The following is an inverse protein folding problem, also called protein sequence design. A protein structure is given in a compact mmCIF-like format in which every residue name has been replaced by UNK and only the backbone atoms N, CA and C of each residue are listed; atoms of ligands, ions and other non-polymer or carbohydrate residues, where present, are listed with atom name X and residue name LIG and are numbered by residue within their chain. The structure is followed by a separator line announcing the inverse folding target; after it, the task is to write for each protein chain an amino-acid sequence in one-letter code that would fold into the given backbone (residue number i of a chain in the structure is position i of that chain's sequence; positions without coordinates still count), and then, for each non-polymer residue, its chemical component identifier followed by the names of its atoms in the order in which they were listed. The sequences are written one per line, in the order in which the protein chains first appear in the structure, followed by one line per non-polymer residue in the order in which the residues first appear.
data_IF_524185159123
#
_entry.id   IF_524185159123
#
_cell.length_a   1.000
_cell.length_b   1.000
_cell.length_c   1.000
_cell.angle_alpha   90.00
_cell.angle_beta   90.00
_cell.angle_gamma   90.00
#
_symmetry.space_group_name_H-M   'P 1'
#
loop_
_entity.id
_entity.type
_entity.pdbx_description
1 polymer ?
#
# COMPACT_ATOMS: atom_id res chain seq x y z
N UNK A 1 52.27 -12.47 -13.32
CA UNK A 1 51.43 -11.48 -13.33
C UNK A 1 50.24 -11.45 -13.66
N UNK A 2 48.92 -11.67 -13.38
CA UNK A 2 47.70 -11.54 -13.58
C UNK A 2 46.90 -10.99 -12.03
N UNK A 3 46.74 -9.49 -12.03
CA UNK A 3 45.74 -9.31 -11.28
C UNK A 3 44.27 -9.76 -10.93
N UNK A 4 44.37 -9.99 -9.80
CA UNK A 4 42.59 -10.53 -9.03
C UNK A 4 42.01 -9.22 -8.52
N UNK A 5 41.57 -8.40 -9.91
CA UNK A 5 40.46 -7.02 -9.19
C UNK A 5 39.20 -7.89 -8.51
N UNK A 6 39.51 -8.30 -7.47
CA UNK A 6 38.04 -8.07 -6.59
C UNK A 6 37.17 -6.60 -6.74
N UNK A 7 36.74 -6.87 -7.37
CA UNK A 7 35.13 -5.57 -7.65
C UNK A 7 34.73 -5.66 -6.25
N UNK A 8 35.24 -5.54 -5.12
CA UNK A 8 34.00 -5.28 -4.00
C UNK A 8 33.22 -4.90 -4.07
N UNK A 9 31.62 -5.50 -3.71
CA UNK A 9 30.51 -5.09 -4.26
C UNK A 9 30.10 -3.64 -3.13
N UNK A 10 30.11 -2.58 -4.23
CA UNK A 10 29.90 -1.14 -3.25
C UNK A 10 28.20 -1.31 -2.57
N UNK A 11 28.10 -1.45 -1.63
CA UNK A 11 27.00 -1.31 -0.69
C UNK A 11 26.79 0.06 -0.84
N UNK A 12 25.63 0.05 -1.05
CA UNK A 12 25.42 1.81 -1.28
C UNK A 12 24.57 2.24 -0.42
N UNK A 13 25.73 2.33 0.90
CA UNK A 13 25.62 3.05 1.85
C UNK A 13 24.20 4.39 1.70
N UNK A 14 22.97 4.37 0.93
CA UNK A 14 21.78 4.88 1.23
C UNK A 14 22.06 5.31 2.83
N UNK A 15 22.16 6.32 3.37
CA UNK A 15 21.80 6.94 4.42
C UNK A 15 20.43 7.44 4.54
N UNK A 16 20.06 6.12 4.83
CA UNK A 16 17.99 6.18 4.96
C UNK A 16 17.82 7.03 5.99
N UNK A 17 17.87 8.33 5.58
CA UNK A 17 17.42 9.45 6.71
C UNK A 17 16.12 9.44 7.37
N UNK A 18 15.70 8.13 8.05
CA UNK A 18 15.03 7.27 8.75
C UNK A 18 14.09 8.09 10.50
N UNK A 19 13.34 8.53 9.80
CA UNK A 19 13.04 9.19 11.27
C UNK A 19 12.18 7.92 12.36
N UNK A 20 12.15 8.04 13.15
CA UNK A 20 11.65 7.56 14.15
C UNK A 20 11.26 7.75 15.33
N UNK A 21 9.74 7.18 15.58
CA UNK A 21 8.44 8.08 16.50
C UNK A 21 8.21 7.17 17.69
N UNK A 22 9.44 7.66 18.63
CA UNK A 22 9.30 6.10 19.80
C UNK A 22 7.57 5.97 20.58
N UNK A 23 7.51 4.77 21.13
CA UNK A 23 6.56 4.68 21.82
C UNK A 23 5.87 5.85 22.76
N UNK A 24 4.99 5.84 23.44
CA UNK A 24 4.74 7.40 24.48
C UNK A 24 5.07 8.76 23.96
N UNK A 25 5.64 8.91 22.54
CA UNK A 25 5.47 10.37 21.72
C UNK A 25 3.57 10.67 21.24
N UNK A 26 3.76 11.73 21.30
CA UNK A 26 2.41 11.99 20.55
C UNK A 26 2.54 13.31 19.78
N UNK A 27 2.48 13.17 18.63
CA UNK A 27 2.86 14.83 17.60
C UNK A 27 1.26 14.82 17.38
N UNK A 28 1.08 16.32 17.15
CA UNK A 28 -0.32 16.86 16.49
C UNK A 28 0.22 17.84 15.88
N UNK A 29 -0.08 18.27 14.29
CA UNK A 29 0.31 19.02 13.26
C UNK A 29 0.42 18.54 12.02
N UNK A 30 1.18 18.95 11.32
CA UNK A 30 1.68 18.70 10.15
C UNK A 30 3.41 18.23 10.15
N UNK A 31 3.44 17.13 9.43
CA UNK A 31 4.90 16.39 9.33
C UNK A 31 5.07 16.79 7.88
N UNK A 32 6.56 17.15 7.76
CA UNK A 32 7.28 16.94 6.45
C UNK A 32 8.64 16.43 6.21
N UNK A 33 8.76 15.47 5.48
CA UNK A 33 10.16 15.05 5.41
C UNK A 33 10.39 13.82 4.19
N UNK A 34 11.36 14.14 3.73
CA UNK A 34 12.05 13.32 2.64
C UNK A 34 12.25 11.83 2.88
N UNK A 35 12.58 11.77 3.97
CA UNK A 35 12.99 10.31 4.50
C UNK A 35 11.45 9.34 4.75
N UNK A 36 12.21 8.18 5.20
CA UNK A 36 11.46 7.36 5.72
C UNK A 36 11.05 7.50 7.38
N UNK A 37 9.87 6.84 7.21
CA UNK A 37 8.98 7.51 8.83
C UNK A 37 9.25 5.47 9.49
N UNK A 38 9.03 5.57 10.59
CA UNK A 38 8.99 4.57 11.54
C UNK A 38 7.50 4.81 12.62
N UNK A 39 6.97 4.74 12.84
CA UNK A 39 5.78 5.08 13.97
C UNK A 39 5.42 4.32 14.74
N UNK A 40 6.07 4.51 15.92
CA UNK A 40 5.32 3.55 17.00
C UNK A 40 4.57 4.34 18.29
N UNK A 41 4.39 5.55 18.10
CA UNK A 41 3.76 6.51 18.95
C UNK A 41 2.43 6.79 17.96
N UNK A 42 1.75 8.35 18.83
CA UNK A 42 0.33 8.43 17.97
C UNK A 42 1.16 9.55 17.36
N UNK A 43 0.21 10.18 16.20
CA UNK A 43 0.31 10.78 15.19
C UNK A 43 -1.17 11.70 15.20
N UNK A 44 -1.53 12.76 15.24
CA UNK A 44 -2.78 13.67 15.08
C UNK A 44 -2.49 14.63 14.27
N UNK A 45 -2.72 14.42 12.72
CA UNK A 45 -2.46 15.45 11.70
C UNK A 45 -1.95 14.84 10.16
N UNK A 46 -1.41 15.79 9.78
CA UNK A 46 -1.29 15.00 8.09
C UNK A 46 1.02 15.26 8.32
N UNK A 47 0.39 13.76 7.38
CA UNK A 47 2.36 13.39 7.00
C UNK A 47 2.19 13.38 5.47
N UNK A 48 3.41 14.08 5.34
CA UNK A 48 3.61 13.79 3.88
C UNK A 48 5.14 13.54 3.59
N UNK A 49 5.78 12.84 2.86
CA UNK A 49 7.20 11.72 2.79
C UNK A 49 7.01 11.59 1.59
N UNK A 50 8.07 11.41 0.43
CA UNK A 50 8.10 11.16 -0.62
C UNK A 50 8.66 9.05 -0.33
N UNK A 51 8.88 9.12 0.70
CA UNK A 51 9.75 7.56 1.42
C UNK A 51 8.62 6.81 1.88
N UNK A 52 8.92 5.53 2.61
CA UNK A 52 8.33 4.71 2.95
C UNK A 52 7.94 5.01 4.61
N UNK A 53 6.49 4.36 4.79
CA UNK A 53 5.96 5.11 6.29
C UNK A 53 6.00 3.78 6.77
N UNK A 54 6.32 3.26 7.94
CA UNK A 54 6.06 2.10 8.57
C UNK A 54 5.31 2.34 10.13
N UNK A 55 4.12 1.71 10.05
CA UNK A 55 3.17 2.15 11.46
C UNK A 55 3.31 0.77 12.02
N UNK A 56 3.90 0.68 13.09
CA UNK A 56 4.53 -0.77 13.79
C UNK A 56 2.93 -0.59 14.56
N UNK A 57 2.98 -1.90 15.28
CA UNK A 57 1.45 -2.34 16.11
C UNK A 57 1.16 -1.69 17.31
N UNK A 58 1.98 -0.61 18.44
CA UNK A 58 1.76 0.18 18.72
C UNK A 58 0.89 2.01 18.36
N UNK A 59 1.63 2.05 16.94
CA UNK A 59 1.76 3.19 16.40
C UNK A 59 -0.39 3.61 15.93
N UNK A 60 -0.46 4.62 16.34
CA UNK A 60 -1.66 5.34 15.88
C UNK A 60 -1.24 6.21 15.31
N UNK A 61 -2.18 6.45 14.15
CA UNK A 61 -2.35 7.63 13.11
C UNK A 61 -3.76 8.26 13.31
N UNK A 62 -3.50 9.22 13.47
CA UNK A 62 -5.30 9.81 13.12
C UNK A 62 -5.18 11.13 12.28
N UNK A 63 -5.63 11.04 10.86
CA UNK A 63 -5.22 12.33 10.19
C UNK A 63 -5.24 11.88 8.35
N UNK A 64 -4.13 12.76 8.20
CA UNK A 64 -4.18 12.28 6.77
C UNK A 64 -2.71 11.93 6.30
N UNK A 65 -2.58 11.16 5.60
CA UNK A 65 -1.75 10.37 5.34
C UNK A 65 -0.96 10.16 3.75
N UNK A 66 0.20 11.00 3.50
CA UNK A 66 0.66 10.94 1.97
C UNK A 66 1.93 10.33 2.02
N UNK A 67 2.12 9.27 1.13
CA UNK A 67 3.42 8.37 0.94
C UNK A 67 3.48 7.61 -0.40
N UNK A 68 4.81 7.56 -0.78
CA UNK A 68 4.60 6.51 -2.11
C UNK A 68 4.41 5.22 -1.58
N UNK A 69 5.13 4.27 -0.56
CA UNK A 69 4.74 3.45 0.43
C UNK A 69 4.55 3.56 1.97
N UNK A 70 3.69 2.56 2.21
CA UNK A 70 3.41 2.19 3.25
C UNK A 70 2.95 0.96 3.96
N UNK A 71 3.76 0.56 5.10
CA UNK A 71 3.12 -0.80 5.90
C UNK A 71 2.42 -0.74 7.22
N UNK A 72 1.73 -1.14 7.53
CA UNK A 72 0.66 -0.70 8.66
C UNK A 72 0.50 -2.09 9.25
N UNK A 73 0.92 -2.01 10.56
CA UNK A 73 1.10 -3.18 11.81
C UNK A 73 -0.09 -2.34 12.79
N UNK A 74 -0.19 -1.31 12.68
CA UNK A 74 -1.40 -0.79 13.99
C UNK A 74 -2.48 0.41 13.83
N UNK A 75 -3.21 1.06 14.13
CA UNK A 75 -4.39 1.32 14.10
C UNK A 75 -4.33 2.83 13.23
N UNK A 76 -4.86 2.68 12.09
CA UNK A 76 -5.01 4.06 10.90
C UNK A 76 -6.65 4.52 11.10
N UNK A 77 -6.54 5.57 11.16
CA UNK A 77 -8.07 6.29 10.98
C UNK A 77 -7.89 7.62 10.20
N UNK A 78 -8.30 7.68 8.96
CA UNK A 78 -8.35 8.91 8.36
C UNK A 78 -8.13 8.85 6.72
N UNK A 79 -7.57 9.60 6.32
CA UNK A 79 -7.11 9.67 4.55
C UNK A 79 -5.56 9.16 4.31
N UNK A 80 -5.71 7.72 3.74
CA UNK A 80 -4.24 7.13 3.25
C UNK A 80 -4.20 7.29 2.07
N UNK A 81 -3.50 8.05 1.03
CA UNK A 81 -2.93 8.76 -0.55
C UNK A 81 -1.72 7.90 -0.24
N UNK A 82 -1.39 6.87 -0.99
CA UNK A 82 -0.24 6.35 -1.32
C UNK A 82 -0.03 6.32 -3.29
N UNK A 83 1.05 6.36 -4.11
CA UNK A 83 1.29 6.63 -5.23
C UNK A 83 1.47 5.17 -5.68
N UNK A 84 2.27 4.04 -4.84
CA UNK A 84 2.59 3.02 -5.26
C UNK A 84 1.58 1.99 -4.38
N UNK A 85 2.45 0.98 -3.60
CA UNK A 85 2.36 0.13 -2.11
C UNK A 85 1.32 0.54 -1.02
N UNK A 86 0.53 -0.21 -0.64
CA UNK A 86 -0.07 -0.01 0.87
C UNK A 86 0.22 -2.00 0.95
N UNK A 87 0.67 -1.80 2.32
CA UNK A 87 1.53 -3.51 2.67
C UNK A 87 0.16 -3.34 4.35
N UNK A 88 -1.03 -4.07 4.50
CA UNK A 88 -1.76 -4.49 5.68
C UNK A 88 -0.78 -5.63 6.19
N UNK A 89 -0.45 -5.42 7.54
CA UNK A 89 -0.32 -6.52 7.82
C UNK A 89 -1.19 -7.26 9.02
N UNK A 90 -1.23 -8.83 9.53
CA UNK A 90 -2.39 -9.57 10.43
C UNK A 90 -2.60 -8.45 11.19
N UNK A 91 -2.20 -7.80 11.92
CA UNK A 91 -2.24 -7.03 13.06
C UNK A 91 -2.88 -5.53 12.40
N UNK A 92 -3.00 -5.36 11.44
CA UNK A 92 -2.95 -3.76 11.23
C UNK A 92 -4.61 -3.69 11.34
N UNK A 93 -5.20 -2.44 11.67
CA UNK A 93 -6.38 -1.98 11.26
C UNK A 93 -6.73 -0.54 10.78
N UNK A 94 -7.57 -0.33 9.83
CA UNK A 94 -7.39 0.50 9.09
C UNK A 94 -8.86 1.05 8.81
N UNK A 95 -9.20 2.23 8.99
CA UNK A 95 -10.67 2.99 8.97
C UNK A 95 -10.45 4.43 8.13
N UNK A 96 -11.63 4.69 7.27
CA UNK A 96 -11.73 6.02 6.49
C UNK A 96 -11.72 5.90 4.90
N UNK A 97 -10.83 6.33 4.28
CA UNK A 97 -10.40 6.82 2.91
C UNK A 97 -9.13 5.99 2.47
N UNK A 98 -8.69 5.36 1.74
CA UNK A 98 -7.87 4.97 1.37
C UNK A 98 -7.44 4.94 -0.57
N UNK A 99 -6.51 5.79 -0.77
CA UNK A 99 -6.10 5.61 -2.23
C UNK A 99 -4.61 5.08 -2.31
N UNK A 100 -4.78 3.78 -3.49
CA UNK A 100 -3.29 3.10 -3.77
C UNK A 100 -3.50 2.42 -4.82
N UNK A 101 -1.71 2.87 -5.63
CA UNK A 101 -2.12 2.09 -6.50
C UNK A 101 -1.87 0.08 -6.28
N UNK A 102 -1.46 0.17 -5.62
CA UNK A 102 -1.39 -1.53 -5.08
C UNK A 102 -1.80 -1.65 -3.49
N UNK A 103 -2.43 -2.73 -3.85
CA UNK A 103 -3.23 -3.18 -2.04
C UNK A 103 -2.49 -4.78 -1.72
N UNK A 104 -1.79 -4.93 -0.60
CA UNK A 104 -1.33 -6.14 -0.07
C UNK A 104 -2.06 -5.96 1.04
N UNK A 105 -2.89 -7.25 1.56
CA UNK A 105 -3.48 -7.49 2.91
C UNK A 105 -2.83 -8.82 3.42
N UNK A 106 -2.71 -8.99 4.39
CA UNK A 106 -2.24 -10.22 5.45
C UNK A 106 -3.51 -10.63 5.95
N UNK A 107 -3.68 -11.67 6.10
CA UNK A 107 -4.65 -12.32 6.97
C UNK A 107 -4.55 -11.92 8.41
N UNK A 108 -6.01 -11.44 8.89
CA UNK A 108 -6.18 -10.83 10.06
C UNK A 108 -6.12 -9.00 10.16
N UNK A 109 -5.76 -8.84 9.08
CA UNK A 109 -5.61 -7.35 8.84
C UNK A 109 -7.55 -7.11 8.74
N UNK A 110 -8.02 -6.12 9.44
CA UNK A 110 -8.88 -5.63 9.43
C UNK A 110 -9.02 -4.23 8.39
N UNK A 111 -9.62 -4.07 7.43
CA UNK A 111 -9.92 -3.39 6.64
C UNK A 111 -11.27 -2.33 6.25
N UNK A 112 -11.90 -1.35 7.08
CA UNK A 112 -12.96 -1.17 7.04
C UNK A 112 -12.95 0.36 6.37
N UNK A 113 -12.09 0.46 5.07
CA UNK A 113 -12.41 1.63 4.64
C UNK A 113 -12.97 2.01 3.04
N UNK A 114 -13.20 2.89 2.49
CA UNK A 114 -13.27 2.81 1.10
C UNK A 114 -11.81 3.28 0.49
N UNK A 115 -11.76 2.27 -0.27
CA UNK A 115 -10.65 2.13 -1.58
C UNK A 115 -10.92 2.52 -2.91
N UNK A 116 -10.10 3.31 -3.26
CA UNK A 116 -10.16 3.86 -4.58
C UNK A 116 -8.75 3.89 -4.75
N UNK A 117 -8.39 2.92 -6.27
CA UNK A 117 -7.27 2.32 -6.75
C UNK A 117 -7.12 3.48 -7.80
N UNK A 118 -5.81 3.34 -8.12
CA UNK A 118 -5.01 4.69 -8.75
C UNK A 118 -4.33 3.79 -9.56
N UNK A 119 -4.75 2.73 -10.05
CA UNK A 119 -4.29 1.85 -11.14
C UNK A 119 -4.32 2.72 -12.46
N UNK A 120 -3.76 2.84 -13.30
CA UNK A 120 -3.86 3.20 -14.98
C UNK A 120 -4.50 2.24 -15.41
N UNK A 121 -5.91 2.40 -15.54
CA UNK A 121 -6.40 1.63 -16.03
C UNK A 121 -5.83 1.47 -18.01
N UNK A 122 -4.79 0.70 -18.30
CA UNK A 122 -4.38 0.79 -19.66
C UNK A 122 -5.94 0.09 -19.85
N UNK A 123 -6.60 1.11 -20.86
CA UNK A 123 -7.89 0.68 -21.30
C UNK A 123 -7.46 -0.17 -22.79
N UNK A 124 -8.58 -1.84 -22.46
CA UNK A 124 -7.95 -2.24 -23.18
C UNK A 124 -8.80 -1.98 -24.24
N UNK A 125 -8.95 -1.07 -25.31
CA UNK A 125 -9.10 -0.58 -26.20
C UNK A 125 -8.86 -1.63 -27.40
N UNK A 126 -10.11 -2.37 -27.99
CA UNK A 126 -10.57 -3.21 -28.89
C UNK A 126 -9.97 -4.01 -29.53
N UNK A 127 -10.53 -5.76 -29.66
CA UNK A 127 -10.46 -6.34 -30.92
C UNK A 127 -10.31 -7.83 -30.31
N UNK A 128 -11.40 -8.47 -29.75
CA UNK A 128 -11.30 -10.17 -29.74
C UNK A 128 -13.04 -10.35 -29.78
N UNK A 129 -13.65 -10.75 -30.61
CA UNK A 129 -15.22 -11.41 -30.92
C UNK A 129 -14.95 -12.97 -29.97
N UNK A 130 -16.05 -12.58 -28.79
CA UNK A 130 -16.64 -13.72 -28.06
C UNK A 130 -17.21 -13.99 -29.11
N UNK A 131 -16.69 -15.70 -29.52
CA UNK A 131 -17.71 -16.50 -30.54
C UNK A 131 -18.23 -17.16 -29.47
N UNK A 132 -19.19 -16.74 -28.65
CA UNK A 132 -19.89 -17.91 -28.00
C UNK A 132 -20.03 -19.48 -28.35
N UNK A 133 -19.77 -20.52 -27.52
CA UNK A 133 -19.64 -21.51 -28.12
C UNK A 133 -21.21 -21.97 -28.10
N UNK A 134 -21.72 -22.84 -29.16
CA UNK A 134 -22.67 -23.42 -29.09
C UNK A 134 -23.20 -23.90 -28.18
N UNK A 135 -24.31 -23.80 -27.37
CA UNK A 135 -24.45 -25.10 -26.64
C UNK A 135 -25.60 -26.10 -27.24
N UNK A 136 -25.40 -26.89 -27.38
CA UNK A 136 -26.62 -28.50 -27.46
C UNK A 136 -28.09 -27.79 -27.39
N UNK A 137 -29.42 -27.98 -27.48
CA UNK A 137 -30.42 -28.55 -26.83
C UNK A 137 -30.45 -29.60 -27.90
N UNK A 138 -30.45 -30.96 -27.20
CA UNK A 138 -31.40 -32.42 -27.55
C UNK A 138 -32.94 -31.58 -26.83
N UNK A 139 -33.78 -32.50 -27.30
CA UNK A 139 -34.85 -33.12 -26.78
C UNK A 139 -36.24 -32.03 -27.36
N UNK A 140 -36.96 -32.83 -28.34
CA UNK A 140 -38.34 -33.16 -28.19
C UNK A 140 -39.83 -32.59 -28.70
N UNK A 141 -40.16 -33.05 -29.78
CA UNK A 141 -41.61 -33.48 -29.52
C UNK A 141 -42.60 -31.81 -30.86
N UNK A 142 -43.53 -32.33 -31.68
CA UNK A 142 -44.20 -32.92 -31.79
C UNK A 142 -45.08 -32.44 -33.03
N UNK A 143 -45.52 -33.45 -33.80
CA UNK A 143 -46.66 -33.82 -34.86
C UNK A 143 -47.64 -32.43 -35.16
N UNK A 144 -47.59 -32.34 -36.68
CA UNK A 144 -49.05 -32.96 -37.52
C UNK A 144 -48.43 -33.13 -38.67
#
# INVERSE_FOLDING_TARGET
MFSDQKRGRMATETISQQNSIAKGTTITGDIISDGDFRIEGTVQGNIKTPGKVVLGRTGVINGTLKSSNADIEGKFSGKLILSDTLSLKSSAFVEGEVEVGKLAVEPGATFNATCAMKGAIKELSKGGELQRPAQEKQGQGQSA
#
